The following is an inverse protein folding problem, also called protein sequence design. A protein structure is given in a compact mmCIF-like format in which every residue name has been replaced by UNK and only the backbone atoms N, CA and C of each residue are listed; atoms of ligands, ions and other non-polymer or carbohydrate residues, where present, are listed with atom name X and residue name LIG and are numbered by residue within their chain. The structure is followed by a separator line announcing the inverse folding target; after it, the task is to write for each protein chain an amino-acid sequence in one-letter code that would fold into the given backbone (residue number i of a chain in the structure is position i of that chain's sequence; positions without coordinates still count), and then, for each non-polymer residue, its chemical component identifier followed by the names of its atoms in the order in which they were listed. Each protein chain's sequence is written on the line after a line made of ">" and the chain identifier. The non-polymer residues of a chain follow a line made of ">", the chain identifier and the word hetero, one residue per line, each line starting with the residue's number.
data_IF_925359194186
#
_entry.id   IF_925359194186
#
_cell.length_a   1.000
_cell.length_b   1.000
_cell.length_c   1.000
_cell.angle_alpha   90.00
_cell.angle_beta   90.00
_cell.angle_gamma   90.00
#
_symmetry.space_group_name_H-M   'P 1'
#
loop_
_entity.id
_entity.type
_entity.pdbx_description
1 polymer ?
#
# COMPACT_ATOMS: atom_id res chain seq x y z
N UNK A 1 -9.21 5.53 16.93
CA UNK A 1 -9.62 6.47 15.62
C UNK A 1 -10.70 6.56 14.98
N UNK A 2 -10.77 8.07 15.07
CA UNK A 2 -12.56 8.27 14.35
C UNK A 2 -12.76 7.51 13.12
N UNK A 3 -14.15 7.33 12.73
CA UNK A 3 -15.04 7.61 11.27
C UNK A 3 -14.70 8.37 10.31
N UNK A 4 -13.69 8.98 10.08
CA UNK A 4 -13.09 10.06 9.55
C UNK A 4 -12.05 9.46 8.03
N UNK A 5 -11.44 8.40 7.75
CA UNK A 5 -10.69 8.44 6.72
C UNK A 5 -11.19 7.96 5.62
N UNK A 6 -12.20 7.13 4.82
CA UNK A 6 -12.82 7.17 3.58
C UNK A 6 -13.64 8.05 3.41
N UNK A 7 -13.31 9.04 2.57
CA UNK A 7 -14.32 10.07 1.73
C UNK A 7 -14.90 9.59 0.32
N UNK A 8 -14.10 8.18 0.23
CA UNK A 8 -14.53 7.70 -0.86
C UNK A 8 -15.38 6.35 -0.55
N UNK A 9 -16.41 6.21 -1.42
CA UNK A 9 -17.50 5.21 -1.24
C UNK A 9 -16.90 4.20 -1.98
N UNK A 10 -16.43 3.98 -2.81
CA UNK A 10 -15.30 2.56 -3.29
C UNK A 10 -15.00 2.00 -2.45
N UNK A 11 -13.97 2.71 -1.53
CA UNK A 11 -13.39 1.84 -0.85
C UNK A 11 -13.76 1.64 1.01
N UNK A 12 -15.34 2.16 0.97
CA UNK A 12 -15.69 2.02 2.45
C UNK A 12 -16.19 0.52 3.00
N UNK A 13 -16.31 -0.46 2.05
CA UNK A 13 -16.12 -1.81 2.29
C UNK A 13 -14.74 -2.18 2.98
N UNK A 14 -13.98 -1.91 2.83
CA UNK A 14 -12.36 -2.19 3.22
C UNK A 14 -12.23 -2.04 4.51
N UNK A 15 -13.19 -0.99 5.00
CA UNK A 15 -13.23 -0.49 6.40
C UNK A 15 -14.01 -1.48 7.28
N UNK A 16 -14.00 -2.64 6.78
CA UNK A 16 -15.31 -3.67 7.64
C UNK A 16 -14.35 -4.83 7.48
N UNK A 17 -13.05 -5.08 6.98
CA UNK A 17 -12.41 -6.14 6.92
C UNK A 17 -11.32 -6.17 7.96
N UNK A 18 -11.41 -7.51 8.66
CA UNK A 18 -10.65 -8.13 9.47
C UNK A 18 -9.35 -8.42 8.85
N UNK A 19 -8.63 -8.14 9.98
CA UNK A 19 -6.67 -7.96 9.39
C UNK A 19 -6.52 -9.49 8.86
N UNK A 20 -7.22 -10.46 9.57
CA UNK A 20 -6.66 -11.77 8.23
C UNK A 20 -7.30 -11.61 7.02
N UNK A 21 -7.98 -11.35 6.76
CA UNK A 21 -9.05 -10.74 5.31
C UNK A 21 -7.82 -9.75 4.39
N UNK A 22 -7.05 -9.26 5.19
CA UNK A 22 -6.30 -8.58 4.39
C UNK A 22 -5.06 -9.34 3.94
N UNK A 23 -4.37 -10.18 5.17
CA UNK A 23 -3.63 -11.29 5.18
C UNK A 23 -3.31 -12.29 3.96
N UNK A 24 -4.62 -12.76 3.91
CA UNK A 24 -5.05 -13.74 3.29
C UNK A 24 -5.20 -12.96 1.98
N UNK A 25 -5.74 -11.65 1.48
CA UNK A 25 -5.55 -11.31 0.45
C UNK A 25 -4.13 -10.90 -0.48
N UNK A 26 -3.16 -10.32 0.19
CA UNK A 26 -1.68 -10.65 0.23
C UNK A 26 -1.13 -11.50 -0.07
N UNK A 27 -1.37 -12.61 0.71
CA UNK A 27 -0.94 -13.78 0.27
C UNK A 27 -1.02 -14.35 -1.10
N UNK A 28 -2.30 -14.60 -1.42
CA UNK A 28 -3.07 -15.17 -2.74
C UNK A 28 -2.23 -14.24 -3.68
N UNK A 29 -2.21 -12.42 -3.98
CA UNK A 29 -1.57 -11.97 -4.87
C UNK A 29 -0.15 -11.94 -5.40
N UNK A 30 0.87 -12.76 -3.88
CA UNK A 30 2.17 -13.21 -4.12
C UNK A 30 1.83 -14.69 -4.68
N UNK A 31 0.58 -15.46 -3.98
CA UNK A 31 0.79 -16.60 -4.99
C UNK A 31 0.01 -17.01 -6.26
N UNK A 32 -0.30 -16.14 -6.67
CA UNK A 32 -0.90 -15.90 -7.87
C UNK A 32 -0.13 -15.83 -8.94
N UNK A 33 1.27 -15.31 -8.56
CA UNK A 33 2.00 -14.64 -9.39
C UNK A 33 1.47 -13.36 -10.29
N UNK A 34 0.55 -12.63 -9.57
CA UNK A 34 0.17 -11.63 -10.26
C UNK A 34 0.90 -10.57 -10.67
N UNK A 35 0.64 -9.73 -12.01
CA UNK A 35 1.57 -8.32 -12.36
C UNK A 35 1.43 -7.06 -11.46
N UNK A 36 1.88 -6.03 -11.23
CA UNK A 36 1.91 -4.96 -10.65
C UNK A 36 0.69 -4.07 -11.20
N UNK A 37 0.27 -4.13 -12.35
CA UNK A 37 -0.59 -3.77 -13.27
C UNK A 37 -2.11 -4.56 -13.23
N UNK A 38 -2.85 -4.62 -12.69
CA UNK A 38 -3.85 -5.51 -12.86
C UNK A 38 -5.05 -5.27 -14.03
N UNK A 39 -5.42 -6.06 -14.67
CA UNK A 39 -6.42 -6.11 -15.90
C UNK A 39 -7.62 -6.39 -14.44
N UNK A 40 -8.93 -5.89 -15.11
CA UNK A 40 -10.12 -6.32 -14.38
C UNK A 40 -10.43 -7.70 -13.78
N UNK A 41 -10.02 -8.67 -14.53
CA UNK A 41 -10.43 -10.36 -14.96
C UNK A 41 -9.25 -10.71 -13.67
N UNK A 42 -8.10 -10.05 -13.93
CA UNK A 42 -6.63 -10.54 -12.66
C UNK A 42 -7.23 -10.02 -11.06
N UNK A 43 -7.95 -8.36 -11.08
CA UNK A 43 -8.53 -7.71 -10.06
C UNK A 43 -9.73 -8.46 -8.96
N UNK A 44 -10.15 -9.65 -10.03
CA UNK A 44 -11.49 -10.40 -10.07
C UNK A 44 -10.75 -11.94 -9.50
N UNK A 45 -9.73 -12.89 -9.76
CA UNK A 45 -9.01 -13.14 -8.96
C UNK A 45 -8.11 -12.99 -7.55
N UNK A 46 -8.37 -11.91 -7.46
CA UNK A 46 -8.03 -11.30 -5.75
C UNK A 46 -8.93 -11.32 -4.94
N UNK A 47 -10.04 -10.38 -5.25
CA UNK A 47 -11.22 -9.99 -4.98
C UNK A 47 -12.91 -10.80 -5.92
N UNK A 48 -12.68 -11.80 -5.10
CA UNK A 48 -14.32 -12.83 -5.48
C UNK A 48 -15.40 -12.03 -5.45
N UNK A 49 -15.96 -11.02 -4.90
CA UNK A 49 -16.76 -10.12 -5.16
C UNK A 49 -16.88 -9.04 -6.22
N UNK A 50 -17.56 -9.28 -7.25
CA UNK A 50 -17.96 -8.57 -8.43
C UNK A 50 -17.66 -7.03 -8.53
N UNK A 51 -18.64 -7.09 -7.42
CA UNK A 51 -19.61 -5.73 -7.44
C UNK A 51 -18.18 -4.48 -6.23
N UNK A 52 -17.53 -5.19 -5.51
CA UNK A 52 -16.12 -4.98 -5.04
C UNK A 52 -15.16 -4.59 -5.85
N UNK A 53 -14.94 -5.80 -7.04
CA UNK A 53 -14.11 -5.18 -8.22
C UNK A 53 -14.09 -4.27 -8.93
N UNK A 54 -15.44 -3.89 -9.06
CA UNK A 54 -16.27 -2.84 -10.00
C UNK A 54 -15.56 -1.70 -9.45
N UNK A 55 -16.07 -1.15 -8.12
CA UNK A 55 -15.61 -0.23 -7.32
C UNK A 55 -14.16 0.24 -6.82
N UNK A 56 -13.65 -1.20 -6.46
CA UNK A 56 -11.88 -1.01 -6.76
C UNK A 56 -11.34 -0.23 -8.23
N UNK A 57 -11.94 -1.06 -9.13
CA UNK A 57 -11.53 -0.83 -10.61
C UNK A 57 -12.19 0.58 -10.89
N UNK A 58 -12.77 1.23 -10.37
CA UNK A 58 -13.64 2.31 -10.88
C UNK A 58 -12.82 3.34 -10.19
N UNK A 59 -12.12 3.63 -9.21
CA UNK A 59 -11.33 4.08 -7.92
C UNK A 59 -9.58 3.72 -8.57
N UNK A 60 -9.15 2.59 -8.87
CA UNK A 60 -7.58 2.63 -9.22
C UNK A 60 -7.07 2.89 -10.59
N UNK A 61 -8.24 2.70 -11.56
CA UNK A 61 -7.71 2.17 -12.98
C UNK A 61 -8.09 3.86 -13.42
N UNK A 62 -6.67 3.65 -14.11
CA UNK A 62 -6.37 4.62 -14.85
C UNK A 62 -6.77 4.63 -16.13
N UNK A 63 -6.22 5.45 -17.26
CA UNK A 63 -6.76 5.84 -18.68
C UNK A 63 -6.10 4.80 -19.37
N UNK A 64 -5.48 3.76 -18.98
CA UNK A 64 -4.81 2.65 -20.08
C UNK A 64 -5.82 1.31 -19.01
N UNK A 65 -6.79 1.51 -18.13
CA UNK A 65 -7.72 0.33 -17.97
C UNK A 65 -6.74 -0.27 -17.04
N UNK A 66 -5.92 -0.10 -16.49
CA UNK A 66 -5.19 -1.10 -15.36
C UNK A 66 -5.05 -0.73 -13.97
N UNK A 67 -4.97 -1.58 -12.82
CA UNK A 67 -5.22 -0.76 -12.14
C UNK A 67 -3.89 -1.16 -10.55
N UNK A 68 -2.96 -0.07 -10.50
CA UNK A 68 -1.95 -0.81 -9.51
C UNK A 68 -2.48 -1.18 -8.54
N UNK A 69 -1.76 -2.53 -8.61
CA UNK A 69 -2.22 -3.99 -7.19
C UNK A 69 -1.35 -3.42 -6.13
N UNK A 70 0.05 -2.72 -6.16
CA UNK A 70 0.42 -2.48 -4.94
C UNK A 70 -0.65 -0.96 -4.21
N UNK A 71 -0.70 -0.27 -4.87
CA UNK A 71 -1.13 0.73 -4.39
C UNK A 71 -2.54 0.18 -3.77
N UNK A 72 -3.54 -0.49 -4.33
CA UNK A 72 -4.31 -0.68 -4.08
C UNK A 72 -4.57 -1.56 -2.62
N UNK A 73 -3.57 -2.97 -2.53
CA UNK A 73 -2.97 -3.47 -1.10
C UNK A 73 -2.82 -2.59 -0.05
N UNK A 74 -2.09 -1.92 0.01
CA UNK A 74 -1.83 -0.64 0.68
C UNK A 74 -2.59 0.13 0.95
N UNK A 75 -3.67 0.87 0.37
CA UNK A 75 -4.72 0.75 0.63
C UNK A 75 -6.10 0.37 1.01
N UNK A 76 -5.83 -1.08 1.04
CA UNK A 76 -6.95 -2.16 2.05
C UNK A 76 -6.02 -2.07 3.44
N UNK A 77 -4.40 -2.41 3.00
CA UNK A 77 -4.31 -2.55 4.18
C UNK A 77 -4.16 -1.37 5.29
N UNK A 78 -3.94 -0.33 5.05
CA UNK A 78 -4.05 0.98 5.79
C UNK A 78 -5.99 1.19 6.28
N UNK A 79 -6.84 0.60 5.63
CA UNK A 79 -8.28 0.87 5.69
C UNK A 79 -9.17 -0.03 6.76
N UNK A 80 -8.50 -1.54 6.41
CA UNK A 80 -8.76 -2.47 7.46
C UNK A 80 -8.44 -2.47 8.94
N UNK A 81 -9.51 -2.98 9.91
CA UNK A 81 -9.52 -3.28 10.89
C UNK A 81 -8.01 -3.75 11.55
N UNK A 82 -7.36 -3.37 12.78
CA UNK A 82 -6.19 -3.80 13.15
C UNK A 82 -5.45 -2.87 14.36
N UNK A 83 -4.80 -2.79 14.84
CA UNK A 83 -3.37 -2.13 15.46
C UNK A 83 -2.12 -1.27 14.20
N UNK A 84 -2.08 -0.92 14.63
CA UNK A 84 -0.34 0.21 13.79
C UNK A 84 0.12 -1.03 13.58
N UNK A 85 0.42 -1.65 14.33
CA UNK A 85 1.67 -2.71 14.37
C UNK A 85 1.49 -4.04 13.17
N UNK A 86 0.59 -4.24 13.50
CA UNK A 86 -0.27 -5.50 12.60
C UNK A 86 -0.32 -4.60 11.05
N UNK A 87 -0.99 -3.40 11.08
CA UNK A 87 -0.90 -2.55 9.53
C UNK A 87 0.31 -2.44 8.99
N UNK A 88 1.23 -2.06 9.77
CA UNK A 88 3.17 -2.14 9.44
C UNK A 88 3.23 -3.10 8.82
N UNK A 89 3.06 -4.80 9.77
CA UNK A 89 3.65 -6.05 9.40
C UNK A 89 2.80 -6.34 8.04
N UNK A 90 1.74 -6.18 7.76
CA UNK A 90 0.69 -6.52 6.52
C UNK A 90 1.64 -5.78 5.68
N UNK A 91 1.86 -4.48 5.86
CA UNK A 91 2.44 -3.92 4.78
C UNK A 91 4.08 -4.39 4.20
N UNK A 92 4.89 -4.30 5.33
CA UNK A 92 6.09 -4.84 5.08
C UNK A 92 5.97 -6.55 4.20
N UNK A 93 5.10 -7.05 4.99
CA UNK A 93 4.95 -8.70 4.35
C UNK A 93 4.25 -8.64 3.01
N UNK A 94 3.68 -7.51 2.37
CA UNK A 94 3.30 -7.13 1.39
C UNK A 94 4.26 -6.95 0.12
N UNK A 95 5.49 -6.60 0.48
CA UNK A 95 6.84 -6.41 -0.63
C UNK A 95 8.13 -6.89 -0.04
N UNK A 96 7.87 -7.85 0.87
CA UNK A 96 8.72 -9.11 1.07
C UNK A 96 8.73 -9.90 -0.09
N UNK A 97 8.73 -9.97 -1.73
CA UNK A 97 8.38 -10.46 -2.51
C UNK A 97 8.92 -12.01 -2.64
N UNK A 98 9.92 -12.17 -1.98
CA UNK A 98 10.73 -13.52 -2.04
C UNK A 98 10.76 -14.42 -0.62
N UNK A 99 10.04 -14.06 0.07
CA UNK A 99 9.40 -14.61 1.01
C UNK A 99 10.25 -15.06 2.39
N UNK A 100 11.66 -14.03 2.54
CA UNK A 100 12.71 -14.10 3.30
C UNK A 100 12.55 -13.64 5.14
N UNK A 101 11.47 -12.91 4.93
CA UNK A 101 11.17 -12.04 5.99
C UNK A 101 12.43 -10.35 6.07
N UNK A 102 12.76 -10.33 4.75
CA UNK A 102 13.58 -9.25 4.60
C UNK A 102 13.15 -8.56 3.39
N UNK A 103 13.25 -7.31 3.24
CA UNK A 103 13.36 -6.58 2.11
C UNK A 103 14.67 -5.48 2.07
N UNK A 104 14.98 -5.09 0.94
CA UNK A 104 16.08 -4.36 0.74
C UNK A 104 15.53 -2.71 0.11
N UNK A 105 16.59 -1.83 0.07
CA UNK A 105 16.02 -0.53 0.11
C UNK A 105 14.89 -0.26 -1.10
N UNK A 106 15.52 -0.76 -2.36
CA UNK A 106 14.83 -0.77 -3.19
C UNK A 106 13.57 -0.85 -3.28
N UNK A 107 13.16 -2.50 -2.31
CA UNK A 107 12.14 -2.99 -2.42
C UNK A 107 11.30 -1.68 -1.04
N UNK A 108 11.91 -1.62 0.10
CA UNK A 108 11.38 -0.21 0.86
C UNK A 108 10.79 1.03 0.23
N UNK A 109 11.70 1.48 -0.74
CA UNK A 109 11.15 2.77 -0.97
C UNK A 109 9.77 2.74 -1.66
N UNK A 110 9.74 1.45 -2.67
CA UNK A 110 8.58 1.24 -3.83
C UNK A 110 7.70 1.02 -2.30
N UNK A 111 7.52 0.51 -1.40
CA UNK A 111 6.77 0.27 -0.46
C UNK A 111 6.37 1.48 0.03
N UNK A 112 6.96 2.63 0.66
CA UNK A 112 7.16 3.81 0.98
C UNK A 112 5.97 4.60 -0.07
N UNK A 113 6.67 4.77 -1.07
CA UNK A 113 5.90 5.29 -2.31
C UNK A 113 4.23 5.19 -2.56
N UNK A 114 4.18 3.66 -2.67
CA UNK A 114 3.19 3.06 -2.41
C UNK A 114 1.98 3.17 -1.27
N UNK A 115 2.66 3.18 -0.07
CA UNK A 115 1.58 3.54 0.91
C UNK A 115 1.94 5.37 1.29
N UNK A 116 2.27 6.20 0.45
CA UNK A 116 2.13 7.38 0.45
C UNK A 116 0.87 7.71 -0.24
N UNK A 117 0.94 7.46 -1.63
CA UNK A 117 -0.02 7.45 -2.77
C UNK A 117 -1.18 6.65 -2.30
N UNK A 118 -1.26 5.71 -1.81
CA UNK A 118 -2.67 4.85 -1.17
C UNK A 118 -3.24 5.64 0.04
N UNK A 119 -2.37 6.59 0.73
CA UNK A 119 -3.14 7.27 1.95
C UNK A 119 -3.55 8.86 1.66
N UNK A 120 -2.88 9.57 1.28
CA UNK A 120 -3.19 10.51 -0.26
C UNK A 120 -4.69 10.19 -0.97
N UNK A 121 -4.72 8.81 -1.74
CA UNK A 121 -5.55 8.72 -2.66
C UNK A 121 -7.10 8.43 -1.66
N UNK A 122 -6.66 7.76 -0.19
CA UNK A 122 -7.66 7.41 0.48
C UNK A 122 -8.09 9.05 1.22
N UNK A 123 -7.44 9.50 1.43
CA UNK A 123 -8.06 10.95 2.20
C UNK A 123 -8.11 11.88 1.14
N UNK A 124 -7.86 11.95 -0.02
CA UNK A 124 -8.03 12.69 -1.39
C UNK A 124 -9.75 12.26 -1.75
N UNK A 125 -9.96 10.95 -1.39
CA UNK A 125 -10.78 10.08 -2.37
C UNK A 125 -10.52 10.29 -3.69
N UNK A 126 -9.17 10.45 -4.23
CA UNK A 126 -8.81 10.60 -5.78
C UNK A 126 -7.97 10.22 -5.99
N UNK A 127 -7.48 9.19 -6.83
CA UNK A 127 -5.89 8.66 -7.25
C UNK A 127 -5.34 9.95 -7.95
N UNK A 128 -5.88 10.30 -9.26
CA UNK A 128 -5.53 11.27 -9.72
C UNK A 128 -5.03 12.57 -8.86
N UNK A 129 -5.36 13.25 -7.75
CA UNK A 129 -5.25 14.31 -7.53
C UNK A 129 -3.74 13.78 -6.08
N UNK A 130 -4.29 12.50 -5.71
CA UNK A 130 -2.79 11.78 -5.07
C UNK A 130 -1.55 12.07 -6.24
N UNK A 131 -1.71 11.75 -7.06
CA UNK A 131 -0.88 11.64 -7.98
C UNK A 131 0.14 13.07 -8.24
N UNK A 132 -0.79 14.03 -8.29
CA UNK A 132 -0.44 15.37 -8.63
C UNK A 132 -0.16 15.90 -7.80
N UNK A 133 -0.34 15.42 -6.41
CA UNK A 133 0.02 16.25 -4.85
C UNK A 133 1.34 15.53 -4.53
N UNK A 134 1.59 13.97 -5.40
CA UNK A 134 3.22 13.62 -5.04
C UNK A 134 4.20 14.20 -5.64
N UNK A 135 4.25 14.31 -6.73
CA UNK A 135 4.85 15.26 -8.39
C UNK A 135 4.89 16.79 -7.57
N UNK A 136 4.14 17.56 -7.36
CA UNK A 136 4.31 18.32 -7.13
C UNK A 136 5.05 19.27 -5.74
N UNK A 137 5.36 17.73 -5.07
CA UNK A 137 6.12 17.97 -3.33
C UNK A 137 7.42 17.11 -3.35
N UNK A 138 7.85 16.78 -4.54
CA UNK A 138 8.90 16.00 -4.88
C UNK A 138 8.91 14.76 -3.98
N UNK A 139 7.86 14.35 -3.83
CA UNK A 139 7.90 13.21 -2.33
C UNK A 139 8.42 11.81 -2.34
N UNK A 140 8.69 11.51 -3.69
CA UNK A 140 9.34 10.33 -4.36
C UNK A 140 10.91 10.18 -3.72
N UNK A 141 11.50 11.84 -4.36
CA UNK A 141 12.55 11.82 -3.57
C UNK A 141 12.83 11.94 -2.70
N UNK A 142 11.94 12.90 -1.60
CA UNK A 142 12.18 12.78 -0.52
C UNK A 142 12.25 11.47 0.41
N UNK A 143 11.75 10.36 -0.16
CA UNK A 143 11.23 9.37 0.53
C UNK A 143 12.80 8.57 0.21
N UNK A 144 12.97 8.23 -1.24
CA UNK A 144 14.21 7.82 -1.74
C UNK A 144 15.75 8.34 -1.03
N UNK A 145 15.79 9.77 -0.76
CA UNK A 145 16.39 10.38 -0.26
C UNK A 145 16.41 9.92 1.80
N UNK A 146 15.54 9.67 1.96
CA UNK A 146 15.30 9.11 3.62
C UNK A 146 15.82 7.31 3.66
N UNK A 147 15.16 6.95 3.01
CA UNK A 147 15.32 5.69 3.06
C UNK A 147 17.16 5.40 3.20
N UNK A 148 17.94 5.73 2.41
CA UNK A 148 19.01 5.52 1.80
C UNK A 148 19.85 6.28 2.48
N UNK A 149 19.43 7.60 3.15
CA UNK A 149 20.12 7.66 4.81
C UNK A 149 20.37 6.76 5.89
N UNK A 150 19.25 6.21 6.13
CA UNK A 150 19.03 5.18 7.05
C UNK A 150 19.88 4.07 6.82
N UNK A 151 19.51 3.42 5.48
CA UNK A 151 19.80 1.83 5.28
C UNK A 151 20.37 1.78 4.31
N UNK A 152 21.39 3.08 3.64
CA UNK A 152 22.41 2.74 2.28
C UNK A 152 21.38 2.74 1.15
N UNK A 153 21.72 3.39 0.19
CA UNK A 153 21.44 2.88 -0.96
C UNK A 153 21.13 1.13 -1.74
N UNK A 154 22.50 0.53 -1.77
CA UNK A 154 21.94 -1.05 -1.77
C UNK A 154 21.86 -1.88 0.04
N UNK A 155 21.50 -1.19 0.69
CA UNK A 155 21.07 -1.86 1.68
C UNK A 155 20.03 -3.14 1.35
N UNK A 156 20.60 -3.92 1.98
CA UNK A 156 19.86 -5.17 2.29
C UNK A 156 19.79 -5.61 3.79
N UNK A 157 18.65 -6.78 3.64
CA UNK A 157 18.71 -7.32 5.05
C UNK A 157 17.80 -6.61 5.93
N UNK A 158 16.67 -5.51 5.63
CA UNK A 158 15.60 -5.11 6.36
C UNK A 158 15.05 -5.55 7.37
N UNK A 159 15.05 -5.84 8.33
CA UNK A 159 13.83 -6.79 8.66
C UNK A 159 12.66 -5.80 9.17
N UNK A 160 11.14 -6.33 9.56
CA UNK A 160 10.23 -5.60 10.11
C UNK A 160 10.64 -5.03 11.20
N UNK A 161 11.45 -5.13 11.94
CA UNK A 161 11.51 -4.69 13.32
C UNK A 161 12.24 -3.65 13.00
N UNK A 162 13.49 -3.36 12.11
CA UNK A 162 13.91 -1.74 11.86
C UNK A 162 13.19 -1.01 10.76
N UNK A 163 12.14 -2.01 10.13
CA UNK A 163 11.16 -1.34 9.11
C UNK A 163 10.17 -0.42 10.08
N UNK A 164 9.89 -0.96 11.25
CA UNK A 164 9.11 -0.46 12.46
C UNK A 164 9.57 0.47 13.13
N UNK A 165 10.66 0.38 13.76
CA UNK A 165 11.72 1.56 14.14
C UNK A 165 11.87 2.95 13.21
N UNK A 166 11.95 2.21 11.99
CA UNK A 166 12.13 3.54 10.65
C UNK A 166 10.74 4.28 10.33
N UNK A 167 9.51 3.64 10.42
CA UNK A 167 8.44 4.37 10.44
C UNK A 167 8.27 5.42 11.82
N UNK A 168 8.27 4.67 12.97
CA UNK A 168 8.15 5.89 14.02
C UNK A 168 9.13 7.22 14.13
N UNK A 169 10.17 6.62 13.83
CA UNK A 169 11.08 7.93 13.61
C UNK A 169 10.58 8.98 12.64
N UNK A 170 10.43 8.43 11.91
CA UNK A 170 10.11 8.96 10.32
C UNK A 170 8.87 9.84 10.06
N UNK A 171 7.62 8.89 10.65
CA UNK A 171 6.44 8.92 10.33
C UNK A 171 5.38 9.30 11.20
N UNK A 172 5.86 9.75 12.67
CA UNK A 172 5.24 9.84 14.06
C UNK A 172 5.38 11.30 14.62
N UNK A 173 6.34 12.05 13.61
CA UNK A 173 6.77 13.84 13.63
C UNK A 173 5.68 14.71 13.11
N UNK A 174 4.61 13.46 12.04
CA UNK A 174 3.33 14.09 11.39
C UNK A 174 2.03 14.51 11.77
N UNK A 175 2.09 14.21 13.97
CA UNK A 175 0.85 14.45 14.77
C UNK A 175 0.53 15.89 14.73
#
# INVERSE_FOLDING_TARGET
>A
MGKGISKSAHLAPFTEWERKAVDDLLQKYKDEDLPFGLSEKQATTLLTDEALVKKVFEFFAGGDKTLSALEMLCSVALLAGGSADERKASLFNAFDFNKVGKVCSAELIIMCICVVKAYMAVLLGDVKAAEEAMVTKDVEQAIEETVNNKFGADGEDITLESFKEFVVEEFDTLE
#
